data_IF_077397072749
#
_entry.id   IF_077397072749
#
_cell.length_a   1.000
_cell.length_b   1.000
_cell.length_c   1.000
_cell.angle_alpha   90.00
_cell.angle_beta   90.00
_cell.angle_gamma   90.00
#
_symmetry.space_group_name_H-M   'P 1'
#
loop_
_entity.id
_entity.type
_entity.pdbx_description
1 polymer ?
#
# COMPACT_ATOMS: atom_id res chain seq x y z
N UNK A 1 -18.91 4.29 0.85
CA UNK A 1 -18.44 3.19 1.26
C UNK A 1 -18.49 3.58 2.81
N UNK A 2 -18.97 2.45 3.47
CA UNK A 2 -18.65 2.80 4.85
C UNK A 2 -16.98 2.09 5.61
N UNK A 3 -17.04 3.16 7.05
CA UNK A 3 -15.87 3.35 7.43
C UNK A 3 -15.15 1.58 7.46
N UNK A 4 -16.17 1.31 8.61
CA UNK A 4 -16.02 -0.19 8.53
C UNK A 4 -15.35 -0.82 7.70
N UNK A 5 -15.71 -1.24 6.48
CA UNK A 5 -15.52 -1.96 5.32
C UNK A 5 -13.60 -1.31 4.71
N UNK A 6 -13.85 -0.20 5.12
CA UNK A 6 -12.26 0.22 4.26
C UNK A 6 -11.29 0.02 5.30
N UNK A 7 -12.07 0.25 6.63
CA UNK A 7 -10.22 -0.31 7.43
C UNK A 7 -10.26 -1.53 7.46
N UNK A 8 -11.45 -2.65 7.22
CA UNK A 8 -11.15 -4.27 7.16
C UNK A 8 -10.32 -4.21 5.75
N UNK A 9 -10.35 -4.19 5.07
CA UNK A 9 -9.89 -3.18 3.69
C UNK A 9 -8.34 -3.39 3.60
N UNK A 10 -7.86 -2.53 4.44
CA UNK A 10 -6.37 -1.56 4.99
C UNK A 10 -6.04 -2.79 5.68
N UNK A 11 -6.94 -2.57 6.78
CA UNK A 11 -6.06 -3.70 7.85
C UNK A 11 -6.35 -5.34 7.37
N UNK A 12 -6.44 -6.00 6.32
CA UNK A 12 -5.59 -6.86 5.69
C UNK A 12 -4.83 -6.48 4.70
N UNK A 13 -4.95 -5.59 3.82
CA UNK A 13 -4.16 -5.49 2.72
C UNK A 13 -2.75 -5.13 3.17
N UNK A 14 -2.32 -4.10 4.05
CA UNK A 14 -1.55 -3.87 4.48
C UNK A 14 -0.55 -5.04 4.82
N UNK A 15 -1.13 -5.37 5.97
CA UNK A 15 -0.40 -6.52 7.06
C UNK A 15 -0.04 -7.78 5.66
N UNK A 16 -1.30 -8.31 5.30
CA UNK A 16 -0.70 -9.29 3.86
C UNK A 16 0.25 -8.62 3.62
N UNK A 17 0.03 -7.81 2.27
CA UNK A 17 1.33 -7.25 1.63
C UNK A 17 3.02 -7.61 2.23
N UNK A 18 3.22 -7.68 3.44
CA UNK A 18 4.06 -6.79 3.88
C UNK A 18 4.46 -8.51 4.59
N UNK A 19 3.49 -9.52 5.18
CA UNK A 19 3.79 -10.84 5.39
C UNK A 19 4.48 -11.50 4.43
N UNK A 20 3.39 -11.43 3.41
CA UNK A 20 3.65 -12.01 2.60
C UNK A 20 5.53 -11.25 1.58
N UNK A 21 5.30 -10.05 1.22
CA UNK A 21 6.72 -9.99 0.70
C UNK A 21 7.78 -10.16 1.71
N UNK A 22 7.66 -10.59 3.15
CA UNK A 22 8.80 -10.77 3.75
C UNK A 22 9.04 -12.67 3.58
N UNK A 23 7.77 -13.00 3.97
CA UNK A 23 8.01 -14.22 3.41
C UNK A 23 9.35 -14.88 1.95
N UNK A 24 8.09 -13.92 1.09
CA UNK A 24 8.74 -14.28 -0.11
C UNK A 24 10.23 -13.84 -0.47
N UNK A 25 10.55 -12.78 -0.01
CA UNK A 25 12.08 -11.95 -0.05
C UNK A 25 13.22 -13.21 0.99
N UNK A 26 12.58 -13.73 2.01
CA UNK A 26 13.41 -15.07 2.36
C UNK A 26 13.22 -16.59 1.69
N UNK A 27 12.66 -15.91 0.72
CA UNK A 27 12.66 -17.75 0.29
C UNK A 27 13.02 -17.26 -1.48
N UNK A 28 12.88 -16.42 -1.95
CA UNK A 28 13.87 -15.58 -3.39
C UNK A 28 15.53 -15.34 -3.16
N UNK A 29 15.71 -15.48 -2.00
CA UNK A 29 17.04 -14.37 -1.44
C UNK A 29 17.81 -15.86 -1.53
N UNK A 30 19.12 -15.68 -2.12
CA UNK A 30 19.81 -16.07 -2.34
C UNK A 30 20.63 -16.96 -1.17
N UNK A 31 22.18 -17.63 -1.43
CA UNK A 31 23.00 -18.44 0.22
C UNK A 31 23.29 -16.85 0.43
N UNK A 32 23.87 -15.37 -0.36
CA UNK A 32 24.17 -14.32 0.26
C UNK A 32 23.55 -13.29 0.63
N UNK A 33 22.00 -14.08 0.45
CA UNK A 33 20.89 -12.87 0.91
C UNK A 33 20.82 -11.86 0.03
N UNK A 34 20.65 -11.90 -1.53
CA UNK A 34 20.40 -11.15 -2.75
C UNK A 34 19.65 -11.70 -3.47
N UNK A 35 18.46 -10.15 -3.48
CA UNK A 35 17.34 -10.95 -4.52
C UNK A 35 17.77 -10.32 -6.03
N UNK A 36 17.81 -11.59 -6.49
CA UNK A 36 17.97 -11.11 -8.16
C UNK A 36 16.06 -11.15 -8.78
N UNK A 37 15.92 -10.24 -8.84
CA UNK A 37 14.86 -9.54 -9.58
C UNK A 37 14.69 -10.19 -10.88
N UNK A 38 15.51 -10.86 -11.69
CA UNK A 38 15.46 -11.63 -12.72
C UNK A 38 14.68 -13.19 -12.56
N UNK A 39 13.90 -13.32 -13.58
CA UNK A 39 12.75 -14.62 -13.26
C UNK A 39 11.76 -14.47 -12.06
N UNK A 40 11.87 -13.10 -11.62
CA UNK A 40 10.96 -12.84 -10.16
C UNK A 40 10.18 -11.45 -10.59
N UNK A 41 10.15 -11.04 -11.75
CA UNK A 41 9.46 -9.39 -11.94
C UNK A 41 8.01 -9.95 -11.95
N UNK A 42 7.34 -10.83 -12.09
CA UNK A 42 6.07 -10.65 -11.96
C UNK A 42 5.58 -10.48 -10.28
N UNK A 43 6.48 -10.99 -9.60
CA UNK A 43 6.40 -11.06 -7.91
C UNK A 43 6.69 -9.42 -7.50
N UNK A 44 7.70 -8.94 -8.17
CA UNK A 44 8.29 -7.74 -8.24
C UNK A 44 7.00 -6.35 -8.06
N UNK A 45 6.74 -6.98 -9.63
CA UNK A 45 5.05 -5.87 -9.57
C UNK A 45 3.82 -6.51 -8.87
N UNK A 46 3.76 -7.60 -8.26
CA UNK A 46 2.30 -7.90 -7.35
C UNK A 46 2.89 -6.91 -6.14
N UNK A 47 4.15 -7.05 -5.41
CA UNK A 47 4.09 -6.39 -4.49
C UNK A 47 4.01 -4.55 -4.61
N UNK A 48 4.57 -4.23 -5.79
CA UNK A 48 4.32 -2.85 -6.10
C UNK A 48 2.96 -2.51 -6.19
N UNK A 49 2.14 -3.39 -6.87
CA UNK A 49 0.75 -2.83 -6.98
C UNK A 49 -0.01 -2.75 -5.71
N UNK A 50 0.03 -3.93 -5.17
CA UNK A 50 -0.41 -4.14 -3.58
C UNK A 50 0.16 -2.98 -2.60
N UNK A 51 1.18 -2.55 -3.08
CA UNK A 51 2.01 -1.27 -1.50
C UNK A 51 1.08 -0.61 -2.38
N UNK A 52 1.07 0.09 -3.56
CA UNK A 52 0.23 1.17 -4.60
C UNK A 52 -1.03 1.05 -3.38
N UNK A 53 -1.69 -0.15 -3.83
CA UNK A 53 -3.28 0.18 -2.90
C UNK A 53 -3.23 -0.14 -1.08
N UNK A 54 -2.30 -0.20 -0.98
CA UNK A 54 -2.13 -0.33 0.34
C UNK A 54 -2.05 1.04 0.77
N UNK A 55 -1.00 1.91 0.03
CA UNK A 55 -0.74 3.31 0.51
C UNK A 55 -2.19 3.51 0.31
N UNK A 56 -2.60 3.97 -1.39
CA UNK A 56 -3.79 4.69 -1.59
C UNK A 56 -5.01 4.33 -0.42
N UNK A 57 -5.23 3.00 0.38
CA UNK A 57 -6.62 2.38 1.08
C UNK A 57 -6.27 3.00 2.54
N UNK A 58 -5.09 3.43 2.61
CA UNK A 58 -4.29 3.84 4.22
C UNK A 58 -4.28 4.70 4.01
N UNK A 59 -4.28 5.97 2.91
CA UNK A 59 -3.92 7.58 2.96
C UNK A 59 -5.61 7.60 3.20
N UNK A 60 -6.63 7.25 2.52
CA UNK A 60 -7.87 7.47 2.86
C UNK A 60 -8.58 7.50 4.31
N UNK A 61 -8.29 6.12 4.62
CA UNK A 61 -8.40 5.52 5.98
C UNK A 61 -7.61 6.51 6.94
N UNK A 62 -6.86 7.33 7.07
CA UNK A 62 -6.19 8.35 7.89
C UNK A 62 -6.99 9.07 7.78
N UNK A 63 -6.85 9.70 6.51
CA UNK A 63 -8.07 10.89 6.36
C UNK A 63 -9.55 11.00 7.01
N UNK A 64 -9.98 9.94 6.87
CA UNK A 64 -11.69 9.27 7.32
C UNK A 64 -11.52 9.09 9.09
N UNK A 65 -10.31 8.98 9.55
CA UNK A 65 -10.56 9.41 11.06
C UNK A 65 -10.94 10.78 11.43
N UNK A 66 -10.58 12.21 11.09
CA UNK A 66 -11.05 13.00 11.20
C UNK A 66 -12.31 13.09 10.88
N UNK A 67 -13.16 12.51 10.02
CA UNK A 67 -14.49 12.45 9.76
C UNK A 67 -15.83 12.29 10.60
N UNK A 68 -16.59 12.78 10.75
CA UNK A 68 -17.62 12.02 11.77
C UNK A 68 -18.81 11.05 11.08
N UNK A 69 -19.24 10.37 11.86
CA UNK A 69 -19.82 9.26 11.39
C UNK A 69 -19.48 7.97 10.64
N UNK A 70 -20.32 7.09 10.29
CA UNK A 70 -20.11 5.84 9.92
C UNK A 70 -19.36 6.17 8.35
N UNK A 71 -19.71 6.96 7.43
CA UNK A 71 -19.73 6.86 5.83
C UNK A 71 -18.32 7.59 5.71
N UNK A 72 -17.78 7.42 4.97
CA UNK A 72 -16.69 8.50 4.08
C UNK A 72 -17.79 9.19 2.64
N UNK A 73 -16.97 10.86 3.14
CA UNK A 73 -17.34 11.15 2.20
C UNK A 73 -16.47 11.41 1.11
N UNK A 74 -16.77 11.52 -0.39
CA UNK A 74 -16.02 12.13 -1.27
C UNK A 74 -15.07 12.80 -1.13
N UNK A 75 -14.97 13.83 -0.43
CA UNK A 75 -13.95 15.05 -0.17
C UNK A 75 -12.84 14.03 0.52
N UNK A 76 -13.08 13.19 1.58
CA UNK A 76 -12.00 12.55 2.29
C UNK A 76 -11.15 11.87 1.45
N UNK A 77 -12.57 10.52 0.26
CA UNK A 77 -11.22 10.10 -0.44
C UNK A 77 -9.93 10.62 -1.28
N UNK A 78 -10.88 12.05 -2.01
CA UNK A 78 -10.25 13.26 -2.54
C UNK A 78 -8.77 13.12 -2.32
N UNK A 79 -9.36 13.99 -0.64
CA UNK A 79 -8.20 14.35 0.02
C UNK A 79 -7.05 13.41 0.68
N UNK A 80 -7.16 11.84 0.88
CA UNK A 80 -6.54 11.03 0.92
C UNK A 80 -6.05 10.36 -0.30
N UNK A 81 -6.43 10.62 -1.59
CA UNK A 81 -5.48 10.39 -3.06
C UNK A 81 -4.32 11.38 -3.00
N UNK A 82 -4.67 12.49 -2.86
CA UNK A 82 -4.10 13.74 -2.97
C UNK A 82 -2.86 13.37 -1.79
N UNK A 83 -3.04 12.57 -0.57
CA UNK A 83 -2.17 12.35 0.01
C UNK A 83 -0.81 11.35 -0.11
N UNK A 84 -1.62 9.88 -0.89
CA UNK A 84 -1.27 9.19 -1.74
C UNK A 84 0.05 9.37 -2.92
N UNK A 85 -0.98 10.47 -3.40
CA UNK A 85 -0.01 10.83 -5.09
C UNK A 85 1.17 11.99 -4.61
N UNK A 86 1.13 12.77 -3.24
CA UNK A 86 1.90 13.43 -2.87
C UNK A 86 3.37 12.68 -2.65
N UNK A 87 2.98 11.67 -1.86
CA UNK A 87 4.02 10.24 -1.51
C UNK A 87 4.28 9.75 -2.59
N UNK A 88 4.03 9.17 -3.95
CA UNK A 88 4.36 8.58 -4.87
C UNK A 88 5.27 9.78 -5.76
N UNK A 89 5.08 10.98 -5.92
CA UNK A 89 5.62 12.17 -6.32
C UNK A 89 7.20 12.29 -5.59
N UNK A 90 7.27 12.40 -4.37
CA UNK A 90 8.40 12.44 -3.37
C UNK A 90 9.22 10.98 -3.72
N UNK A 91 8.42 10.12 -3.81
CA UNK A 91 9.48 8.68 -3.96
C UNK A 91 10.02 8.63 -5.15
N UNK A 92 9.33 9.45 -6.11
CA UNK A 92 10.10 9.44 -7.53
C UNK A 92 10.71 10.47 -7.84
N UNK A 93 11.00 11.60 -6.97
CA UNK A 93 11.87 12.44 -6.95
C UNK A 93 12.76 12.32 -6.21
N UNK A 94 13.29 11.26 -5.26
CA UNK A 94 14.14 10.87 -4.49
C UNK A 94 14.73 9.15 -5.36
N UNK A 95 14.65 8.88 -6.30
CA UNK A 95 14.90 7.71 -7.62
C UNK A 95 14.90 8.14 -8.40
N UNK A 96 14.45 9.37 -8.78
CA UNK A 96 15.68 9.80 -10.16
C UNK A 96 16.67 10.90 -9.96
#
# INVERSE_FOLDING_TARGET
>A
MSKKVLTYITAIVIPVTLIWGILWAFNAADEDGTIHLEGNEPYAYLFLGLSITGLITGSIALRATNEKGDKISKKTVFSGLAVAAIFFLWRLSVSL
#
